data_IF_831126670535
#
_entry.id   IF_831126670535
#
_cell.length_a   1.000
_cell.length_b   1.000
_cell.length_c   1.000
_cell.angle_alpha   90.00
_cell.angle_beta   90.00
_cell.angle_gamma   90.00
#
_symmetry.space_group_name_H-M   'P 1'
#
loop_
_entity.id
_entity.type
_entity.pdbx_description
1 polymer ?
#
# COMPACT_ATOMS: atom_id res chain seq x y z
N UNK A 1 -17.28 5.21 -3.89
CA UNK A 1 -15.95 5.99 -3.75
C UNK A 1 -15.29 4.53 -2.98
N UNK A 2 -13.77 5.04 -4.27
CA UNK A 2 -12.76 3.82 -3.78
C UNK A 2 -12.29 4.49 -2.53
N UNK A 3 -11.93 3.12 -2.09
CA UNK A 3 -10.47 3.59 -0.24
C UNK A 3 -9.32 3.57 -1.01
N UNK A 4 -8.61 5.05 -0.27
CA UNK A 4 -7.40 5.01 -0.09
C UNK A 4 -6.53 4.36 0.95
N UNK A 5 -5.36 4.22 0.49
CA UNK A 5 -4.77 2.72 1.58
C UNK A 5 -3.00 3.29 1.34
N UNK A 6 -2.45 2.76 1.96
CA UNK A 6 -0.68 2.88 1.96
C UNK A 6 -0.44 1.56 2.37
N UNK A 7 0.93 1.23 1.82
CA UNK A 7 1.67 -0.32 2.39
C UNK A 7 2.96 0.42 2.44
N UNK A 8 3.62 -0.03 3.44
CA UNK A 8 5.09 -0.88 4.08
C UNK A 8 5.06 -1.74 3.64
N UNK A 9 6.74 -1.75 2.92
CA UNK A 9 7.21 -2.86 2.66
C UNK A 9 7.80 -3.24 3.98
N UNK A 10 7.84 -4.43 4.46
CA UNK A 10 8.20 -5.22 6.17
C UNK A 10 9.49 -5.87 5.96
N UNK A 11 8.88 -6.97 4.72
CA UNK A 11 9.90 -7.76 4.13
C UNK A 11 9.84 -8.06 2.70
N UNK A 12 10.83 -8.43 1.59
CA UNK A 12 10.22 -9.02 0.31
C UNK A 12 11.92 -9.57 0.05
N UNK A 13 11.66 -10.46 -1.42
CA UNK A 13 13.08 -11.11 -1.82
C UNK A 13 13.61 -9.65 -2.52
N UNK A 14 14.86 -10.29 -2.79
CA UNK A 14 15.76 -8.80 -3.51
C UNK A 14 15.32 -8.62 -4.46
N UNK A 15 14.12 -9.29 -5.41
CA UNK A 15 13.63 -8.76 -6.65
C UNK A 15 12.24 -8.35 -6.95
N UNK A 16 11.72 -8.85 -5.61
CA UNK A 16 10.58 -8.10 -5.74
C UNK A 16 10.07 -7.44 -6.22
N UNK A 17 8.53 -6.93 -6.94
CA UNK A 17 8.18 -6.35 -7.77
C UNK A 17 6.75 -6.05 -6.69
N UNK A 18 5.88 -5.18 -6.99
CA UNK A 18 4.51 -5.19 -6.55
C UNK A 18 3.62 -5.16 -8.12
N UNK A 19 2.58 -4.78 -8.00
CA UNK A 19 1.31 -4.35 -9.01
C UNK A 19 1.25 -3.13 -8.60
N UNK A 20 1.61 -1.71 -9.24
CA UNK A 20 1.34 -0.23 -8.86
C UNK A 20 0.58 0.23 -10.26
N UNK A 21 -0.72 0.88 -10.64
CA UNK A 21 -0.96 1.08 -11.98
C UNK A 21 -0.86 0.07 -13.17
N UNK A 22 -0.90 0.63 -14.05
CA UNK A 22 -1.24 -0.23 -15.74
C UNK A 22 -0.52 0.60 -16.65
N UNK A 23 -0.12 -0.02 -17.89
CA UNK A 23 0.55 0.67 -18.61
C UNK A 23 -0.51 1.63 -20.24
N UNK A 24 -1.86 1.47 -19.38
CA UNK A 24 -2.93 1.85 -20.71
C UNK A 24 -2.44 2.96 -21.30
N UNK A 25 -2.62 4.11 -21.99
CA UNK A 25 -2.49 5.42 -22.32
C UNK A 25 -3.87 5.86 -22.42
N UNK A 26 -4.81 5.67 -22.93
CA UNK A 26 -6.53 6.01 -22.55
C UNK A 26 -7.36 5.33 -22.39
N UNK A 27 -8.85 5.61 -21.83
CA UNK A 27 -9.47 4.47 -21.37
C UNK A 27 -10.23 3.55 -22.18
N UNK A 28 -10.22 3.93 -24.03
CA UNK A 28 -10.26 3.16 -24.45
C UNK A 28 -9.07 1.49 -25.02
N UNK A 29 -8.04 2.34 -24.80
CA UNK A 29 -6.98 1.25 -24.85
C UNK A 29 -6.75 0.21 -23.12
N UNK A 30 -7.55 1.30 -22.44
CA UNK A 30 -7.62 0.13 -21.03
C UNK A 30 -8.83 -0.63 -21.11
N UNK A 31 -9.50 -0.54 -21.85
CA UNK A 31 -10.64 -1.51 -21.87
C UNK A 31 -10.84 -2.31 -22.80
N UNK A 32 -9.82 -2.29 -24.04
CA UNK A 32 -9.41 -3.30 -25.13
C UNK A 32 -8.18 -4.21 -24.03
N UNK A 33 -7.37 -3.54 -23.76
CA UNK A 33 -6.60 -4.16 -22.64
C UNK A 33 -7.03 -5.19 -21.99
N UNK A 34 -8.17 -5.04 -21.12
CA UNK A 34 -8.96 -5.53 -19.95
C UNK A 34 -10.11 -7.07 -21.14
N UNK A 35 -10.38 -6.69 -21.42
CA UNK A 35 -11.09 -7.35 -22.32
C UNK A 35 -10.77 -8.66 -23.49
N UNK A 36 -9.41 -8.10 -23.90
CA UNK A 36 -9.23 -8.76 -24.92
C UNK A 36 -7.74 -10.21 -24.23
N UNK A 37 -7.76 -9.51 -22.17
CA UNK A 37 -6.98 -10.29 -21.47
C UNK A 37 -5.34 -10.38 -21.64
N UNK A 38 -5.29 -9.30 -22.25
CA UNK A 38 -3.23 -8.99 -22.44
C UNK A 38 -2.59 -8.51 -21.25
N UNK A 39 -2.92 -9.33 -20.05
CA UNK A 39 -2.36 -8.81 -19.26
C UNK A 39 -1.14 -8.36 -19.17
N UNK A 40 -0.20 -9.36 -19.56
CA UNK A 40 1.41 -9.01 -19.44
C UNK A 40 1.49 -7.20 -19.69
N UNK A 41 0.92 -6.87 -20.76
CA UNK A 41 1.04 -5.51 -21.41
C UNK A 41 0.11 -4.27 -20.42
N UNK A 42 -1.09 -4.64 -19.63
CA UNK A 42 -1.70 -4.42 -19.02
C UNK A 42 -0.88 -3.74 -17.65
N UNK A 43 -0.79 -4.87 -16.93
CA UNK A 43 -0.24 -4.81 -15.45
C UNK A 43 1.35 -4.39 -15.60
N UNK A 44 1.35 -3.26 -14.53
CA UNK A 44 2.70 -2.85 -14.42
C UNK A 44 3.09 -3.07 -12.98
N UNK A 45 4.63 -3.56 -13.38
CA UNK A 45 5.36 -3.50 -11.96
C UNK A 45 6.36 -3.08 -11.47
N UNK A 46 6.11 -2.34 -9.99
CA UNK A 46 6.88 -1.47 -9.43
C UNK A 46 8.30 -2.31 -8.88
N UNK A 47 9.18 -2.85 -8.92
CA UNK A 47 10.62 -2.89 -7.91
C UNK A 47 10.20 -2.31 -6.83
N UNK A 48 10.10 -3.09 -5.98
CA UNK A 48 10.27 -2.56 -4.29
C UNK A 48 11.60 -3.09 -3.26
N UNK A 49 11.76 -2.92 -2.12
CA UNK A 49 12.44 -3.01 -1.48
C UNK A 49 12.06 -3.40 -0.08
N UNK A 50 12.57 -3.98 1.30
CA UNK A 50 12.20 -3.73 2.39
C UNK A 50 12.81 -2.10 2.83
N UNK A 51 11.40 -1.33 3.63
CA UNK A 51 11.74 -0.24 3.90
C UNK A 51 10.69 0.81 2.74
N UNK A 52 10.22 0.70 1.95
CA UNK A 52 9.36 1.40 0.61
C UNK A 52 8.32 1.61 1.71
N UNK A 53 7.52 2.52 0.91
CA UNK A 53 6.27 2.94 1.16
C UNK A 53 5.98 3.49 -0.33
N UNK A 54 4.40 3.11 -0.40
CA UNK A 54 3.80 3.08 -1.22
C UNK A 54 2.11 3.48 -0.98
N UNK A 55 1.84 4.84 -1.52
CA UNK A 55 0.17 5.36 -1.34
C UNK A 55 -0.34 4.88 -2.34
N UNK A 56 -1.84 4.27 -2.62
CA UNK A 56 -2.51 3.54 -3.07
C UNK A 56 -3.55 4.65 -3.11
N UNK A 57 -3.79 5.36 -4.08
CA UNK A 57 -4.69 6.33 -4.31
C UNK A 57 -6.33 5.31 -4.83
N UNK A 58 -7.55 5.79 -4.72
CA UNK A 58 -8.88 5.59 -5.23
C UNK A 58 -8.39 4.95 -7.34
N UNK A 59 -8.78 3.60 -7.73
CA UNK A 59 -8.70 3.86 -9.08
C UNK A 59 -7.34 3.64 -9.41
N UNK A 60 -6.33 3.14 -8.57
CA UNK A 60 -4.95 2.54 -8.45
C UNK A 60 -5.08 0.99 -8.67
N UNK A 61 -4.70 0.57 -9.93
CA UNK A 61 -4.32 -0.96 -10.58
C UNK A 61 -3.82 -1.36 -9.14
N UNK A 62 -4.01 -2.22 -8.19
CA UNK A 62 -2.88 -2.78 -7.20
C UNK A 62 -3.08 -3.95 -6.93
N UNK A 63 -2.06 -4.94 -6.58
CA UNK A 63 -1.68 -5.96 -5.89
C UNK A 63 -0.50 -6.71 -5.17
N UNK A 64 -0.30 -7.17 -4.10
CA UNK A 64 0.96 -7.49 -3.56
C UNK A 64 1.19 -9.34 -4.21
N UNK A 65 2.45 -9.24 -4.73
CA UNK A 65 3.04 -10.45 -5.11
C UNK A 65 3.37 -11.38 -4.01
N UNK A 66 3.69 -12.98 -4.45
CA UNK A 66 4.32 -13.63 -3.71
C UNK A 66 5.57 -13.39 -2.62
N UNK A 67 5.47 -13.58 -1.30
CA UNK A 67 6.68 -13.68 -0.89
C UNK A 67 6.87 -12.29 0.04
N UNK A 68 5.99 -11.34 -0.32
CA UNK A 68 6.40 -9.71 0.40
C UNK A 68 5.33 -9.59 1.68
N UNK A 69 5.99 -9.10 2.55
CA UNK A 69 5.43 -8.74 3.88
C UNK A 69 5.26 -7.41 3.90
N UNK A 70 3.79 -6.90 3.77
CA UNK A 70 3.80 -5.44 3.95
C UNK A 70 2.23 -5.25 5.36
N UNK A 71 2.65 -4.21 5.81
CA UNK A 71 1.69 -3.32 6.59
C UNK A 71 0.95 -2.33 5.95
N UNK A 72 0.00 -2.93 5.99
CA UNK A 72 -1.17 -1.80 5.00
C UNK A 72 -1.99 -0.76 6.11
N UNK A 73 -2.01 0.08 5.58
CA UNK A 73 -3.42 0.94 6.31
C UNK A 73 -4.39 1.83 5.47
N UNK A 74 -5.33 1.50 5.77
CA UNK A 74 -6.56 1.82 4.89
C UNK A 74 -7.47 2.44 5.20
N UNK A 75 -8.65 3.12 4.82
CA UNK A 75 -9.67 3.49 5.15
C UNK A 75 -10.67 2.00 5.47
N UNK A 76 -11.63 2.32 6.46
CA UNK A 76 -12.79 1.61 6.64
C UNK A 76 -13.60 1.20 5.54
N UNK A 77 -13.36 0.48 4.63
CA UNK A 77 -14.17 0.07 3.51
C UNK A 77 -13.93 -1.30 2.87
N UNK A 78 -14.83 -2.32 2.76
CA UNK A 78 -14.39 -3.50 1.93
C UNK A 78 -15.01 -3.64 0.95
N UNK A 79 -15.25 -2.76 0.12
CA UNK A 79 -15.33 -2.38 -1.38
C UNK A 79 -13.67 -2.62 -2.05
N UNK A 80 -13.74 -3.72 -2.89
CA UNK A 80 -12.66 -3.80 -3.65
C UNK A 80 -13.47 -4.51 -4.79
N UNK A 81 -13.16 -3.27 -6.08
CA UNK A 81 -13.31 -4.41 -7.33
C UNK A 81 -12.00 -4.95 -8.13
N UNK A 82 -12.34 -6.27 -8.38
CA UNK A 82 -11.24 -7.18 -9.04
C UNK A 82 -11.63 -7.57 -10.34
N UNK A 83 -10.55 -6.43 -11.28
CA UNK A 83 -10.36 -6.49 -12.24
C UNK A 83 -9.56 -8.07 -12.60
N UNK A 84 -9.02 -8.74 -12.59
CA UNK A 84 -8.42 -10.21 -13.24
C UNK A 84 -7.73 -10.75 -11.32
N UNK A 85 -7.69 -11.77 -11.33
CA UNK A 85 -7.29 -12.48 -10.40
C UNK A 85 -6.17 -14.14 -10.33
N UNK A 86 -5.34 -13.91 -11.35
CA UNK A 86 -4.68 -14.96 -12.13
C UNK A 86 -5.23 -16.28 -12.37
N UNK A 87 -6.06 -16.37 -12.58
CA UNK A 87 -7.34 -17.82 -12.27
C UNK A 87 -7.12 -18.50 -11.26
N UNK A 88 -6.72 -17.91 -9.90
CA UNK A 88 -6.92 -18.54 -8.83
C UNK A 88 -8.57 -19.23 -7.96
N UNK A 89 -8.47 -20.25 -7.41
CA UNK A 89 -9.92 -20.86 -7.25
C UNK A 89 -9.61 -20.77 -5.67
N UNK A 90 -10.69 -20.35 -5.11
CA UNK A 90 -10.97 -19.71 -3.41
C UNK A 90 -11.85 -21.05 -3.46
N UNK A 91 -11.76 -22.05 -2.88
CA UNK A 91 -12.46 -23.31 -2.41
C UNK A 91 -12.90 -23.88 -3.56
N UNK A 92 -12.37 -24.19 -4.59
CA UNK A 92 -12.91 -24.83 -5.98
C UNK A 92 -13.31 -24.23 -7.16
N UNK A 93 -13.63 -22.50 -6.69
CA UNK A 93 -14.50 -21.89 -7.28
C UNK A 93 -13.29 -20.22 -7.26
N UNK A 94 -13.68 -19.70 -8.96
CA UNK A 94 -13.07 -18.42 -8.95
C UNK A 94 -13.30 -17.20 -8.46
N UNK A 95 -12.70 -16.75 -8.16
CA UNK A 95 -13.70 -15.39 -7.24
C UNK A 95 -14.30 -14.60 -8.46
N UNK A 96 -15.19 -14.16 -7.72
CA UNK A 96 -15.79 -12.79 -8.51
C UNK A 96 -15.19 -12.05 -9.26
N UNK A 97 -14.94 -11.81 -10.59
CA UNK A 97 -14.67 -10.40 -11.33
C UNK A 97 -15.39 -9.03 -11.71
N UNK A 98 -15.40 -8.11 -11.66
CA UNK A 98 -15.85 -6.55 -11.50
C UNK A 98 -15.36 -5.81 -13.00
N UNK A 99 -15.22 -6.90 -13.92
CA UNK A 99 -14.61 -6.25 -15.00
C UNK A 99 -15.13 -4.65 -15.25
N UNK A 100 -16.47 -4.67 -15.88
CA UNK A 100 -17.09 -3.35 -16.35
C UNK A 100 -16.72 -2.21 -15.23
N UNK A 101 -17.16 -2.63 -13.81
CA UNK A 101 -16.70 -1.47 -12.91
C UNK A 101 -15.56 -1.29 -12.36
N UNK A 102 -14.56 -1.82 -12.47
CA UNK A 102 -13.19 -1.79 -13.08
C UNK A 102 -12.81 -0.89 -13.93
N UNK A 103 -13.10 -0.72 -14.41
CA UNK A 103 -13.14 0.08 -16.01
C UNK A 103 -13.75 1.63 -15.53
N UNK A 104 -14.73 1.20 -15.58
CA UNK A 104 -15.16 2.76 -15.38
C UNK A 104 -14.40 3.45 -13.86
N UNK A 105 -13.63 2.94 -13.06
CA UNK A 105 -13.44 3.90 -12.05
C UNK A 105 -11.87 3.61 -12.22
N UNK A 106 -10.91 2.92 -12.83
CA UNK A 106 -9.42 2.86 -12.77
C UNK A 106 -8.82 4.02 -13.27
N UNK A 107 -8.05 4.76 -12.97
CA UNK A 107 -7.21 6.18 -13.12
C UNK A 107 -6.76 6.01 -14.32
N UNK A 108 -6.76 6.36 -15.09
CA UNK A 108 -5.61 6.35 -17.11
C UNK A 108 -4.67 6.74 -16.53
N UNK A 109 -4.56 7.94 -15.79
CA UNK A 109 -3.24 8.44 -16.13
C UNK A 109 -2.52 8.06 -14.29
N UNK A 110 -2.12 7.02 -14.90
CA UNK A 110 -1.44 6.26 -13.57
C UNK A 110 0.00 7.10 -12.98
N UNK A 111 0.61 7.18 -11.80
CA UNK A 111 1.37 7.46 -11.54
C UNK A 111 2.76 6.94 -11.76
N UNK A 112 3.96 7.87 -12.27
CA UNK A 112 5.15 7.12 -12.51
C UNK A 112 5.78 6.09 -11.74
N UNK A 113 6.65 5.02 -12.41
CA UNK A 113 7.20 4.19 -11.53
C UNK A 113 7.79 4.76 -10.13
N UNK A 114 8.15 5.91 -10.57
CA UNK A 114 9.47 6.41 -9.51
C UNK A 114 8.69 7.21 -8.68
N UNK A 115 7.47 7.77 -9.27
CA UNK A 115 6.48 8.66 -8.10
C UNK A 115 6.12 7.64 -7.12
N UNK A 116 5.70 6.42 -7.49
CA UNK A 116 5.14 4.97 -7.06
C UNK A 116 5.61 5.12 -5.59
N UNK A 117 6.60 5.00 -5.48
CA UNK A 117 7.11 4.05 -4.51
C UNK A 117 8.48 5.40 -3.90
N UNK A 118 8.53 5.50 -2.16
CA UNK A 118 9.36 6.18 -1.11
C UNK A 118 10.15 5.81 -0.66
N UNK A 119 11.27 5.72 -0.89
CA UNK A 119 12.55 4.85 0.01
C UNK A 119 12.20 5.73 1.31
N UNK A 120 12.32 4.73 2.39
CA UNK A 120 12.59 5.53 3.58
C UNK A 120 13.12 4.18 4.73
N UNK A 121 14.29 4.05 4.19
CA UNK A 121 15.43 3.54 4.76
C UNK A 121 16.23 4.22 5.46
N UNK A 122 16.57 5.88 4.89
CA UNK A 122 17.61 6.80 5.23
C UNK A 122 16.86 8.00 5.91
N UNK A 123 15.58 7.86 6.61
CA UNK A 123 15.49 8.65 7.25
C UNK A 123 15.69 9.40 8.31
N UNK A 124 15.73 10.32 8.92
CA UNK A 124 16.18 11.00 10.23
C UNK A 124 15.65 10.09 11.48
N UNK A 125 16.31 10.06 12.64
CA UNK A 125 16.62 8.96 13.74
C UNK A 125 15.94 10.11 14.33
N UNK A 126 15.16 9.32 15.66
CA UNK A 126 14.68 10.20 16.91
C UNK A 126 13.57 11.75 15.92
N UNK A 127 12.74 11.35 15.20
CA UNK A 127 12.26 12.17 14.74
C UNK A 127 10.91 11.34 13.87
N UNK A 128 9.79 12.38 14.10
CA UNK A 128 8.33 11.59 13.36
C UNK A 128 9.34 12.31 12.30
N UNK A 129 9.30 11.34 10.93
CA UNK A 129 8.95 11.33 9.58
C UNK A 129 7.80 11.36 8.96
N UNK A 130 7.08 12.12 8.44
CA UNK A 130 5.76 11.91 7.67
C UNK A 130 5.87 11.43 6.30
N UNK A 131 5.21 10.09 6.01
CA UNK A 131 5.51 9.50 5.42
C UNK A 131 4.31 10.12 3.85
N UNK A 132 2.95 10.48 4.67
CA UNK A 132 2.03 10.56 3.79
C UNK A 132 1.04 11.31 4.84
N UNK A 133 0.51 13.01 4.03
CA UNK A 133 -0.62 13.36 4.52
C UNK A 133 -2.12 13.28 3.48
N UNK A 134 -3.25 12.65 4.19
CA UNK A 134 -4.43 12.96 3.07
C UNK A 134 -5.44 12.89 3.96
N UNK A 135 -6.57 13.20 3.00
CA UNK A 135 -7.72 13.89 3.83
C UNK A 135 -8.27 12.75 5.24
N UNK A 136 -7.94 11.88 4.79
CA UNK A 136 -8.05 10.68 5.78
C UNK A 136 -7.21 9.74 6.79
N UNK A 137 -5.79 10.19 6.66
CA UNK A 137 -5.19 10.26 7.82
C UNK A 137 -3.76 10.58 7.76
N UNK A 138 -3.13 10.23 8.43
CA UNK A 138 -1.61 10.82 8.58
C UNK A 138 -0.80 9.64 8.68
N UNK A 139 0.35 8.93 8.00
CA UNK A 139 1.24 8.67 8.33
C UNK A 139 2.26 8.74 8.50
N UNK A 140 3.39 8.10 9.48
CA UNK A 140 4.48 8.63 10.11
C UNK A 140 5.23 7.13 10.59
N UNK A 141 6.61 7.61 10.41
CA UNK A 141 7.88 6.70 10.77
C UNK A 141 8.98 7.59 11.56
N UNK A 142 8.61 6.36 12.93
CA UNK A 142 9.88 6.63 13.62
C UNK A 142 11.14 5.48 13.91
N UNK A 143 11.89 5.83 14.10
CA UNK A 143 12.99 5.10 14.07
C UNK A 143 13.73 5.74 15.16
N UNK A 144 13.69 5.54 16.50
CA UNK A 144 13.94 5.72 17.96
C UNK A 144 15.02 4.63 18.49
N UNK A 145 16.31 5.55 18.90
CA UNK A 145 16.94 5.32 19.41
C UNK A 145 17.63 6.10 20.97
N UNK A 146 16.95 6.07 22.01
CA UNK A 146 16.51 6.90 23.43
C UNK A 146 15.29 7.24 23.28
N UNK A 147 15.15 8.24 23.75
CA UNK A 147 13.47 9.24 24.41
C UNK A 147 13.36 10.21 23.37
N UNK A 148 11.96 10.32 23.42
CA UNK A 148 11.20 11.18 22.32
C UNK A 148 10.01 11.57 22.86
N UNK A 149 9.81 12.68 23.75
CA UNK A 149 8.17 13.26 24.40
C UNK A 149 7.78 14.03 22.88
N UNK A 150 6.46 13.90 22.90
CA UNK A 150 5.68 14.09 21.84
C UNK A 150 3.96 14.71 22.73
N UNK A 151 3.54 15.44 22.56
CA UNK A 151 2.06 15.73 22.58
C UNK A 151 1.02 15.29 21.39
N UNK A 152 0.22 14.68 21.49
CA UNK A 152 -0.77 13.78 20.67
C UNK A 152 -2.26 14.93 21.03
N UNK A 153 -2.50 15.54 19.62
CA UNK A 153 -3.43 16.66 19.33
C UNK A 153 -4.64 15.95 18.66
N UNK A 154 -4.09 14.51 18.12
CA UNK A 154 -5.51 14.24 16.89
C UNK A 154 -6.24 13.35 17.96
N UNK A 155 -7.70 12.80 17.47
CA UNK A 155 -8.30 11.95 17.86
C UNK A 155 -8.14 10.42 18.60
N UNK A 156 -7.10 10.07 17.73
CA UNK A 156 -6.28 8.44 18.35
C UNK A 156 -5.00 8.89 17.57
N UNK A 157 -4.08 7.81 18.47
CA UNK A 157 -2.88 7.47 17.46
C UNK A 157 -3.11 5.60 17.51
N UNK A 158 -3.00 5.44 16.01
CA UNK A 158 -2.31 3.65 16.08
C UNK A 158 -0.94 3.81 15.65
N UNK A 159 0.10 3.32 16.56
CA UNK A 159 1.36 2.62 16.39
C UNK A 159 1.43 1.32 16.00
N UNK A 160 2.18 0.69 14.99
CA UNK A 160 3.12 -0.56 14.86
C UNK A 160 4.06 -0.63 15.26
N UNK A 161 4.84 -1.35 16.00
CA UNK A 161 6.16 -1.67 16.37
C UNK A 161 6.33 -2.67 15.67
N UNK A 162 7.65 -2.47 14.49
CA UNK A 162 8.20 -3.21 13.12
C UNK A 162 9.61 -3.94 13.52
N UNK A 163 9.98 -3.28 14.90
CA UNK A 163 11.44 -4.15 14.78
C UNK A 163 11.46 -3.20 16.65
N UNK A 164 12.27 -4.32 17.45
CA UNK A 164 12.92 -3.73 18.52
C UNK A 164 11.75 -3.55 19.41
N UNK A 165 12.08 -2.83 20.67
CA UNK A 165 11.04 -3.02 21.84
C UNK A 165 11.45 -1.64 22.56
N UNK A 166 10.47 -0.96 23.40
CA UNK A 166 10.73 0.04 24.41
C UNK A 166 9.03 0.15 25.17
N UNK A 167 8.90 1.69 25.51
CA UNK A 167 8.36 1.60 26.42
C UNK A 167 7.30 2.89 25.83
N UNK A 168 6.06 2.71 25.99
CA UNK A 168 4.74 4.08 25.81
C UNK A 168 4.18 4.63 27.10
N UNK A 169 4.60 5.92 27.73
CA UNK A 169 4.33 6.14 29.00
C UNK A 169 4.24 5.17 30.01
N UNK A 170 5.55 4.74 30.27
CA UNK A 170 5.89 3.65 31.58
C UNK A 170 5.09 2.29 30.78
N UNK A 171 4.50 1.96 29.76
CA UNK A 171 3.88 0.77 29.27
C UNK A 171 5.29 -0.36 28.45
N UNK A 172 5.40 -1.20 28.82
CA UNK A 172 6.32 -1.75 28.00
C UNK A 172 5.87 -2.23 26.42
N UNK A 173 6.19 -2.05 25.25
CA UNK A 173 5.98 -2.38 23.93
C UNK A 173 6.53 -3.08 22.63
N UNK A 174 6.39 -4.48 21.90
CA UNK A 174 7.00 -4.92 21.41
C UNK A 174 6.99 -5.06 20.07
N UNK A 175 6.76 -5.80 19.11
CA UNK A 175 6.68 -6.13 17.86
C UNK A 175 5.10 -6.55 18.00
N UNK A 176 3.81 -5.06 18.00
CA UNK A 176 2.80 -5.08 17.65
C UNK A 176 2.00 -4.26 17.44
N UNK A 177 0.71 -3.95 17.55
CA UNK A 177 -0.03 -3.24 17.23
C UNK A 177 -0.64 -2.36 18.32
N UNK A 178 -0.61 -1.38 18.96
CA UNK A 178 -0.65 -0.04 20.02
C UNK A 178 -1.69 0.58 19.66
N UNK A 179 -2.67 0.78 19.98
CA UNK A 179 -3.63 1.55 20.12
C UNK A 179 -3.58 2.91 21.53
N UNK A 180 -3.47 3.97 21.09
CA UNK A 180 -3.29 5.47 22.18
C UNK A 180 -4.02 6.48 21.50
#
# INVERSE_FOLDING_TARGET
MGKTECWYIIDCPDDAKLVVGHNAKSQEELSDMIHEGRWDEFIRYVPIKKGDFIQIDPGTVHAITSGCMILETQQNSDITYRVYDYDRLTNGKPRELHVDKSIDVITVQAKSTEDSVMDTNNLPQNKWNKLIECEYYKVYKLVLDGELEFEQSHPFLNMSVLDGEGTVNGQRIKLSLIHI
#
